data_IF_754254398212
#
_entry.id   IF_754254398212
#
_cell.length_a   1.000
_cell.length_b   1.000
_cell.length_c   1.000
_cell.angle_alpha   90.00
_cell.angle_beta   90.00
_cell.angle_gamma   90.00
#
_symmetry.space_group_name_H-M   'P 1'
#
loop_
_entity.id
_entity.type
_entity.pdbx_description
1 polymer ?
#
# COMPACT_ATOMS: atom_id res chain seq x y z
N UNK A 1 1.84 20.05 54.83
CA UNK A 1 2.32 20.13 53.13
C UNK A 1 2.38 19.38 52.80
N UNK A 2 1.23 18.79 52.27
CA UNK A 2 1.18 17.13 51.54
C UNK A 2 0.71 17.59 50.23
N UNK A 3 1.81 17.65 48.81
CA UNK A 3 1.45 18.06 47.56
C UNK A 3 0.84 16.48 46.66
N UNK A 4 -0.07 16.39 46.85
CA UNK A 4 -0.73 15.08 46.11
C UNK A 4 -0.40 15.70 44.23
N UNK A 5 0.34 14.83 43.62
CA UNK A 5 1.16 15.22 42.10
C UNK A 5 -0.26 14.68 41.79
N UNK A 6 -0.71 15.42 40.54
CA UNK A 6 -1.54 15.53 39.31
C UNK A 6 -1.12 14.82 38.47
N UNK A 7 -1.58 13.42 38.19
CA UNK A 7 -1.18 12.65 36.76
C UNK A 7 -1.63 13.16 35.88
N UNK A 8 -1.09 14.13 35.01
CA UNK A 8 -1.76 14.38 33.82
C UNK A 8 -1.29 13.22 32.78
N UNK A 9 -2.36 12.61 32.16
CA UNK A 9 -2.44 12.00 31.45
C UNK A 9 -2.45 12.66 29.65
N UNK A 10 -1.20 12.28 29.39
CA UNK A 10 -0.61 12.55 27.98
C UNK A 10 -1.06 11.59 27.49
N UNK A 11 -2.29 11.94 26.73
CA UNK A 11 -2.96 11.33 25.63
C UNK A 11 -2.42 11.34 23.94
N UNK A 12 -1.02 11.02 24.25
CA UNK A 12 0.11 10.69 23.47
C UNK A 12 -0.67 9.81 21.97
N UNK A 13 -1.23 10.60 20.78
CA UNK A 13 -1.72 9.97 19.75
C UNK A 13 -0.58 9.46 19.51
N UNK A 14 -0.74 8.00 18.78
CA UNK A 14 0.88 7.44 18.39
C UNK A 14 1.36 7.98 16.92
N UNK A 15 2.00 8.94 16.98
CA UNK A 15 2.42 9.02 15.40
C UNK A 15 2.74 8.43 14.57
N UNK A 16 1.99 7.99 13.52
CA UNK A 16 2.23 6.42 12.39
C UNK A 16 2.24 7.55 11.54
N UNK A 17 3.81 6.70 10.56
CA UNK A 17 4.41 7.39 9.07
C UNK A 17 3.37 7.38 8.54
N UNK A 18 2.92 8.67 7.71
CA UNK A 18 2.13 8.75 6.44
C UNK A 18 2.93 7.77 4.97
N UNK A 19 2.51 7.35 4.67
CA UNK A 19 3.00 7.10 2.76
C UNK A 19 2.93 8.38 2.09
N UNK A 20 4.11 8.37 1.32
CA UNK A 20 4.28 9.68 0.66
C UNK A 20 3.99 8.93 -0.66
N UNK A 21 2.66 9.09 -1.39
CA UNK A 21 1.94 9.02 -3.02
C UNK A 21 2.94 9.16 -3.57
N UNK A 22 3.57 10.51 -3.99
CA UNK A 22 4.68 11.28 -4.95
C UNK A 22 5.81 10.41 -4.85
N UNK A 23 6.05 9.81 -3.72
CA UNK A 23 7.52 8.16 -3.55
C UNK A 23 7.50 7.54 -5.56
N UNK A 24 9.23 7.79 -5.50
CA UNK A 24 9.30 7.02 -6.67
C UNK A 24 9.10 5.77 -6.61
N UNK A 25 8.61 4.56 -7.09
CA UNK A 25 8.72 3.41 -7.48
C UNK A 25 9.88 2.44 -6.56
N UNK A 26 11.53 3.06 -6.94
CA UNK A 26 12.25 2.41 -5.94
C UNK A 26 12.68 3.36 -4.58
N UNK A 27 11.49 4.01 -4.30
CA UNK A 27 12.08 4.43 -2.40
C UNK A 27 10.36 3.98 -1.87
N UNK A 28 9.24 3.54 -2.37
CA UNK A 28 8.11 3.00 -1.53
C UNK A 28 8.57 1.91 -0.66
N UNK A 29 8.19 2.52 1.02
CA UNK A 29 8.53 1.75 1.99
C UNK A 29 7.26 1.46 2.38
N UNK A 30 7.02 -0.05 2.84
CA UNK A 30 5.56 -0.37 3.82
C UNK A 30 6.01 -1.00 5.04
N UNK A 31 5.76 -0.37 5.66
CA UNK A 31 5.47 -1.23 7.40
C UNK A 31 4.56 -1.10 8.35
N UNK A 32 4.46 -2.21 9.29
CA UNK A 32 3.03 -2.47 10.41
C UNK A 32 2.92 -0.88 10.81
N UNK A 33 1.55 -0.58 11.20
CA UNK A 33 1.34 0.77 11.54
C UNK A 33 1.42 2.04 10.69
N UNK A 34 1.32 1.83 9.18
CA UNK A 34 1.79 3.23 8.25
C UNK A 34 0.41 3.42 7.87
N UNK A 35 -0.38 4.65 8.25
CA UNK A 35 -1.55 5.17 7.42
C UNK A 35 -1.46 5.52 6.58
N UNK A 36 -2.30 5.19 5.61
CA UNK A 36 -3.55 6.13 4.22
C UNK A 36 -4.23 6.77 4.66
N UNK A 37 -4.85 7.51 3.63
CA UNK A 37 -6.47 8.44 3.54
C UNK A 37 -6.94 7.43 3.30
N UNK A 38 -6.85 6.65 1.93
CA UNK A 38 -7.69 6.07 1.43
C UNK A 38 -6.90 4.48 1.11
N UNK A 39 -7.74 3.61 1.04
CA UNK A 39 -7.63 2.32 0.42
C UNK A 39 -6.81 2.19 -1.11
N UNK A 40 -7.20 2.89 -1.52
CA UNK A 40 -6.90 3.19 -3.32
C UNK A 40 -5.15 3.94 -2.67
N UNK A 41 -4.50 4.58 -1.94
CA UNK A 41 -3.49 4.85 -1.73
C UNK A 41 -2.95 4.14 -1.30
N UNK A 42 -3.50 2.89 -0.74
CA UNK A 42 -2.94 1.41 -0.28
C UNK A 42 -1.84 0.73 -1.23
N UNK A 43 -3.53 0.68 -2.23
CA UNK A 43 -3.09 -0.60 -3.14
C UNK A 43 -1.80 0.08 -4.17
N UNK A 44 -2.03 1.70 -4.52
CA UNK A 44 -0.95 2.14 -5.03
C UNK A 44 0.11 1.92 -4.84
N UNK A 45 0.79 1.83 -3.12
CA UNK A 45 2.11 1.71 -2.58
C UNK A 45 2.29 0.54 -2.45
N UNK A 46 1.52 -1.01 -2.19
CA UNK A 46 1.64 -2.25 -2.69
C UNK A 46 1.63 -2.40 -3.68
N UNK A 47 1.20 -2.21 -4.81
CA UNK A 47 1.39 -2.67 -5.78
C UNK A 47 3.24 -1.96 -6.45
N UNK A 48 3.35 -0.57 -6.46
CA UNK A 48 5.15 0.13 -6.60
C UNK A 48 6.08 -0.72 -5.80
N UNK A 49 5.65 -1.00 -4.44
CA UNK A 49 6.45 -1.80 -3.36
C UNK A 49 6.78 -3.02 -4.15
N UNK A 50 6.01 -3.94 -4.49
CA UNK A 50 6.23 -5.23 -5.20
C UNK A 50 6.70 -5.46 -6.59
N UNK A 51 6.42 -4.21 -7.47
CA UNK A 51 7.03 -3.57 -8.86
C UNK A 51 8.46 -3.71 -8.43
N UNK A 52 8.91 -2.97 -7.89
CA UNK A 52 10.33 -2.74 -7.29
C UNK A 52 11.08 -3.70 -7.08
N UNK A 53 10.12 -4.78 -6.48
CA UNK A 53 11.27 -5.93 -6.14
C UNK A 53 10.85 -6.91 -6.79
N UNK A 54 10.20 -6.74 -7.76
CA UNK A 54 9.39 -7.76 -9.39
C UNK A 54 8.73 -9.29 -8.45
N UNK A 55 8.11 -8.82 -8.08
CA UNK A 55 6.92 -9.88 -6.98
C UNK A 55 5.19 -9.65 -7.63
N UNK A 56 4.68 -10.90 -8.14
CA UNK A 56 3.43 -10.47 -8.16
C UNK A 56 3.03 -11.17 -7.21
N UNK A 57 1.62 -9.91 -7.04
CA UNK A 57 0.47 -10.13 -5.95
C UNK A 57 -0.57 -9.75 -6.43
N UNK A 58 -1.50 -10.47 -5.76
CA UNK A 58 -3.09 -10.03 -5.69
C UNK A 58 -3.57 -9.49 -4.61
N UNK A 59 -5.02 -8.66 -5.14
CA UNK A 59 -5.79 -8.08 -3.73
C UNK A 59 -7.03 -9.12 -3.55
N UNK A 60 -7.04 -10.27 -2.46
CA UNK A 60 -7.61 -10.77 -2.13
C UNK A 60 -9.18 -9.62 -2.31
N UNK A 61 -10.70 -10.64 -1.93
CA UNK A 61 -11.86 -9.56 -1.57
C UNK A 61 -12.29 -9.89 -0.14
N UNK A 62 -12.13 -8.12 -0.54
CA UNK A 62 -12.36 -7.61 0.87
C UNK A 62 -13.71 -7.07 1.21
N UNK A 63 -14.22 -6.42 2.57
CA UNK A 63 -15.11 -5.46 2.70
C UNK A 63 -14.80 -4.23 2.20
N UNK A 64 -15.28 -2.86 1.95
CA UNK A 64 -15.16 -1.68 1.67
C UNK A 64 -14.33 -0.70 2.90
N UNK A 65 -14.01 -1.35 4.04
CA UNK A 65 -13.10 -0.94 5.20
C UNK A 65 -11.89 -1.51 5.09
N UNK A 66 -11.58 -2.59 4.64
CA UNK A 66 -10.48 -3.47 4.60
C UNK A 66 -9.32 -3.78 3.03
N UNK A 67 -8.27 -4.18 3.00
CA UNK A 67 -7.78 -4.30 1.75
C UNK A 67 -6.85 -5.77 2.55
N UNK A 68 -6.68 -6.80 1.67
CA UNK A 68 -5.33 -7.22 1.79
C UNK A 68 -4.79 -7.88 0.36
N UNK A 69 -3.75 -7.67 -0.08
CA UNK A 69 -2.77 -8.36 -0.90
C UNK A 69 -2.04 -9.54 -0.45
N UNK A 70 -1.80 -10.49 -1.22
CA UNK A 70 -0.89 -11.93 -0.97
C UNK A 70 -0.31 -11.81 -2.28
N UNK A 71 0.61 -12.93 -2.26
CA UNK A 71 1.46 -13.43 -3.34
C UNK A 71 0.29 -14.25 -4.06
N UNK A 72 0.98 -13.94 -5.06
CA UNK A 72 0.51 -14.86 -6.32
C UNK A 72 0.67 -16.90 -5.99
N UNK A 73 1.53 -17.05 -5.69
CA UNK A 73 2.33 -18.40 -5.31
C UNK A 73 2.14 -18.44 -3.78
N UNK A 74 0.93 -19.52 -4.09
CA UNK A 74 -0.05 -20.52 -2.75
C UNK A 74 0.88 -20.58 -1.70
N UNK A 75 2.31 -21.22 -1.71
CA UNK A 75 3.45 -21.66 -0.58
C UNK A 75 3.99 -20.14 0.17
N UNK A 76 4.01 -19.17 -0.55
CA UNK A 76 4.47 -17.81 -0.36
C UNK A 76 3.95 -17.47 0.72
N UNK A 77 4.46 -17.31 1.88
CA UNK A 77 3.95 -16.68 3.05
C UNK A 77 3.99 -14.80 2.98
N UNK A 78 4.02 -14.12 2.14
CA UNK A 78 4.16 -12.57 1.88
C UNK A 78 2.92 -12.47 1.54
N UNK A 79 2.28 -11.15 3.04
CA UNK A 79 0.82 -11.00 2.32
C UNK A 79 0.93 -9.85 3.38
N UNK A 80 0.35 -8.75 2.89
CA UNK A 80 0.02 -7.07 3.57
C UNK A 80 -1.65 -6.80 4.04
N UNK A 81 -2.29 -6.73 5.58
CA UNK A 81 -3.46 -6.18 5.27
C UNK A 81 -3.59 -4.92 6.37
N UNK A 82 -4.54 -4.27 5.52
CA UNK A 82 -4.72 -3.03 5.50
C UNK A 82 -6.23 -2.66 6.32
N UNK A 83 -6.68 -2.18 7.55
CA UNK A 83 -7.78 -1.81 7.37
C UNK A 83 -8.08 -0.39 8.13
N UNK A 84 -9.40 0.03 8.14
CA UNK A 84 -10.14 0.92 8.63
C UNK A 84 -9.85 1.77 10.22
N UNK A 85 -9.52 2.69 10.28
CA UNK A 85 -9.27 3.15 11.88
C UNK A 85 -10.57 4.12 11.64
N UNK A 86 -11.33 4.97 13.22
CA UNK A 86 -12.11 4.91 13.22
C UNK A 86 -12.16 6.82 13.46
N UNK A 87 -10.91 6.74 14.32
CA UNK A 87 -10.42 8.47 14.95
C UNK A 87 -8.99 8.16 14.92
N UNK A 88 -7.78 9.29 13.96
CA UNK A 88 -8.83 9.79 12.87
C UNK A 88 -8.89 8.80 11.93
N UNK A 89 -10.18 9.04 11.13
CA UNK A 89 -10.42 8.36 10.13
C UNK A 89 -9.08 8.25 8.93
N UNK A 90 -8.71 6.97 9.08
CA UNK A 90 -7.62 6.40 8.26
C UNK A 90 -7.51 4.85 8.00
N UNK A 91 -6.77 4.33 7.08
CA UNK A 91 -6.22 3.19 6.98
C UNK A 91 -5.02 2.53 7.51
N UNK A 92 -4.87 1.82 8.14
CA UNK A 92 -3.43 1.45 8.87
C UNK A 92 -3.12 0.14 8.69
N UNK A 93 -2.03 -0.07 7.90
CA UNK A 93 -1.45 -1.42 8.00
C UNK A 93 -1.20 -2.58 9.10
N UNK A 94 -2.09 -3.26 9.14
CA UNK A 94 -2.42 -4.18 10.57
C UNK A 94 -1.47 -5.24 10.77
N UNK A 95 -1.07 -5.45 9.42
CA UNK A 95 0.07 -6.66 9.38
C UNK A 95 0.86 -7.01 7.72
N UNK A 96 1.78 -6.82 8.11
CA UNK A 96 2.84 -6.93 7.52
C UNK A 96 4.40 -8.00 7.01
N UNK A 97 3.89 -9.27 6.50
CA UNK A 97 5.04 -10.34 6.01
C UNK A 97 5.33 -10.12 5.15
N UNK A 98 6.61 -9.37 4.99
CA UNK A 98 7.35 -9.19 4.11
C UNK A 98 8.35 -10.17 3.55
N UNK A 99 7.97 -11.39 3.68
CA UNK A 99 9.35 -12.37 3.43
C UNK A 99 8.77 -12.95 2.06
N UNK A 100 9.14 -12.91 0.89
CA UNK A 100 8.59 -13.79 -0.31
C UNK A 100 9.70 -15.49 0.07
N UNK A 101 9.20 -16.27 -0.31
CA UNK A 101 9.79 -17.63 -0.32
C UNK A 101 9.29 -17.95 -2.20
N UNK A 102 8.81 -17.43 -2.81
CA UNK A 102 8.75 -17.30 -3.96
C UNK A 102 10.08 -17.53 -5.14
N UNK A 103 9.94 -17.81 -5.94
CA UNK A 103 11.03 -16.94 -6.88
C UNK A 103 10.63 -15.81 -7.80
N UNK A 104 12.12 -14.75 -8.15
CA UNK A 104 11.53 -13.75 -8.86
C UNK A 104 10.51 -14.37 -10.34
N UNK A 105 9.36 -13.34 -10.40
CA UNK A 105 8.96 -13.68 -11.52
C UNK A 105 10.06 -12.54 -12.77
N UNK A 106 10.23 -13.99 -13.57
CA UNK A 106 11.24 -13.07 -14.70
C UNK A 106 10.20 -13.16 -15.95
N UNK A 107 9.20 -14.09 -16.16
CA UNK A 107 7.77 -13.79 -16.86
C UNK A 107 6.78 -13.13 -16.07
N UNK A 108 6.65 -12.01 -16.14
CA UNK A 108 5.62 -10.96 -15.91
C UNK A 108 4.37 -12.15 -16.49
N UNK A 109 4.02 -12.58 -15.82
CA UNK A 109 2.73 -13.52 -16.02
C UNK A 109 1.58 -12.82 -15.55
N UNK A 110 1.19 -11.40 -16.49
CA UNK A 110 0.50 -10.13 -16.56
C UNK A 110 0.27 -9.88 -15.14
N UNK A 111 1.30 -9.09 -15.17
CA UNK A 111 0.82 -7.75 -13.48
C UNK A 111 -0.55 -7.34 -14.04
N UNK A 112 -1.36 -7.59 -13.76
CA UNK A 112 -2.92 -7.51 -13.61
C UNK A 112 -3.04 -6.71 -14.71
N UNK A 113 -3.34 -7.40 -15.79
CA UNK A 113 -3.85 -6.39 -16.96
C UNK A 113 -4.62 -5.49 -17.16
N UNK A 114 -5.63 -5.95 -16.38
CA UNK A 114 -6.62 -4.89 -16.04
C UNK A 114 -6.58 -3.64 -15.05
N UNK A 115 -5.13 -3.90 -14.04
CA UNK A 115 -4.59 -2.65 -13.70
C UNK A 115 -3.43 -1.36 -14.69
N UNK A 116 -2.83 -2.55 -15.33
CA UNK A 116 -2.16 -1.49 -16.41
C UNK A 116 -2.98 -0.53 -17.21
N UNK A 117 -4.62 -1.21 -17.62
CA UNK A 117 -5.42 -0.51 -18.11
C UNK A 117 -5.80 0.74 -17.48
N UNK A 118 -6.23 -0.06 -15.93
CA UNK A 118 -6.91 1.33 -15.00
C UNK A 118 -6.01 2.64 -15.16
N UNK A 119 -4.84 2.09 -15.06
CA UNK A 119 -3.66 3.37 -14.41
C UNK A 119 -3.70 3.87 -15.31
N UNK A 120 -3.56 3.41 -16.85
CA UNK A 120 -3.51 4.06 -18.07
C UNK A 120 -4.85 4.69 -17.84
N UNK A 121 -5.74 4.49 -18.11
CA UNK A 121 -7.03 5.39 -17.93
C UNK A 121 -7.62 6.29 -17.00
N UNK A 122 -6.80 6.37 -15.84
CA UNK A 122 -6.06 7.22 -14.70
C UNK A 122 -5.69 8.54 -15.31
N UNK A 123 -4.54 7.79 -15.68
CA UNK A 123 -3.71 9.32 -16.33
C UNK A 123 -3.72 9.33 -17.31
N UNK A 124 -5.08 9.06 -18.43
CA UNK A 124 -5.45 9.74 -19.61
C UNK A 124 -6.32 10.41 -19.41
N UNK A 125 -7.13 10.32 -18.18
CA UNK A 125 -8.27 11.10 -17.76
C UNK A 125 -7.70 12.10 -16.92
N UNK A 126 -6.58 12.33 -16.17
CA UNK A 126 -6.15 13.50 -15.36
C UNK A 126 -5.36 14.23 -16.27
N UNK A 127 -4.09 13.89 -17.23
CA UNK A 127 -3.78 14.33 -18.14
C UNK A 127 -4.29 14.04 -19.57
N UNK A 128 -5.17 14.58 -20.17
CA UNK A 128 -5.54 14.26 -21.40
C UNK A 128 -4.65 14.85 -22.80
N UNK A 129 -3.52 15.43 -22.36
CA UNK A 129 -2.26 15.44 -23.46
C UNK A 129 -1.30 14.90 -23.07
N UNK A 130 -1.40 13.28 -23.52
CA UNK A 130 -0.51 12.73 -23.57
C UNK A 130 0.03 12.46 -24.78
N UNK A 131 0.33 12.84 -25.48
CA UNK A 131 0.67 13.68 -27.24
C UNK A 131 1.34 11.88 -27.75
N UNK A 132 1.09 11.33 -28.21
CA UNK A 132 2.08 9.93 -28.65
C UNK A 132 3.00 10.72 -29.42
N UNK A 133 4.60 11.08 -28.62
CA UNK A 133 5.79 11.04 -29.20
C UNK A 133 6.69 10.14 -29.65
N UNK A 134 6.26 9.30 -30.70
CA UNK A 134 7.12 8.52 -31.44
C UNK A 134 8.63 7.45 -30.39
N UNK A 135 8.00 6.47 -30.69
CA UNK A 135 9.13 5.81 -30.54
C UNK A 135 9.73 5.49 -32.04
N UNK A 136 11.02 6.15 -31.71
CA UNK A 136 12.73 5.80 -32.42
C UNK A 136 13.61 4.65 -31.79
#
# INVERSE_FOLDING_TARGET
MHSIPSDEDSDETPVFSQSNVDAPVSQVRLEVGMEFETLNQFRKAVRKFNINIGRSIFFARCDSTRSKAICYDEDCPWQIYCAKRTFPASYQVKTFFNEHTCSRDSHYKSADEKWVIDELEERIRVQPNLTVREAD
#
